data_IF_415243627391
#
_entry.id   IF_415243627391
#
_cell.length_a   1.000
_cell.length_b   1.000
_cell.length_c   1.000
_cell.angle_alpha   90.00
_cell.angle_beta   90.00
_cell.angle_gamma   90.00
#
_symmetry.space_group_name_H-M   'P 1'
#
loop_
_entity.id
_entity.type
_entity.pdbx_description
1 polymer ?
#
# COMPACT_ATOMS: atom_id res chain seq x y z
N UNK A 1 39.89 -80.12 70.81
CA UNK A 1 39.24 -79.22 70.00
C UNK A 1 39.91 -77.96 69.99
N UNK A 2 41.27 -78.02 69.83
CA UNK A 2 41.15 -76.90 68.13
C UNK A 2 40.46 -75.77 68.18
N UNK A 3 40.89 -74.20 67.88
CA UNK A 3 42.32 -73.75 68.23
C UNK A 3 42.23 -72.24 67.95
N UNK A 4 42.69 -71.57 68.40
CA UNK A 4 43.00 -69.84 67.97
C UNK A 4 44.12 -69.86 67.02
N UNK A 5 44.90 -68.93 66.75
CA UNK A 5 44.75 -67.65 66.36
C UNK A 5 45.97 -67.04 65.24
N UNK A 6 45.15 -65.90 64.30
CA UNK A 6 46.14 -65.13 64.15
C UNK A 6 47.04 -65.61 62.99
N UNK A 7 47.87 -64.63 62.25
CA UNK A 7 48.44 -63.17 62.10
C UNK A 7 47.84 -62.08 61.11
N UNK A 8 48.17 -60.91 61.10
CA UNK A 8 49.27 -60.18 61.16
C UNK A 8 50.18 -60.11 60.01
N UNK A 9 50.51 -59.37 58.83
CA UNK A 9 51.12 -58.02 59.21
C UNK A 9 51.03 -57.14 58.14
N UNK A 10 51.05 -56.02 57.87
CA UNK A 10 51.28 -55.00 58.47
C UNK A 10 50.50 -53.40 57.76
N UNK A 11 51.00 -52.29 57.83
CA UNK A 11 52.02 -51.47 57.82
C UNK A 11 51.19 -49.93 58.22
N UNK A 12 52.30 -48.86 58.79
CA UNK A 12 52.14 -47.73 58.66
C UNK A 12 53.38 -46.66 58.34
N UNK A 13 53.53 -45.47 58.22
CA UNK A 13 52.26 -44.34 58.88
C UNK A 13 52.98 -42.88 57.86
N UNK A 14 51.98 -42.00 57.89
CA UNK A 14 52.32 -40.33 58.39
C UNK A 14 51.24 -39.29 58.24
N UNK A 15 51.31 -38.37 59.29
CA UNK A 15 50.15 -37.88 59.31
C UNK A 15 51.04 -36.36 59.27
N UNK A 16 51.02 -34.79 58.66
CA UNK A 16 50.06 -33.76 60.35
C UNK A 16 49.42 -33.32 59.43
N UNK A 17 48.51 -32.67 60.31
CA UNK A 17 47.87 -31.46 60.66
C UNK A 17 48.76 -30.22 59.92
N UNK A 18 47.77 -28.98 58.83
CA UNK A 18 48.11 -27.71 59.56
C UNK A 18 47.83 -26.24 58.20
N UNK A 19 47.03 -25.43 59.25
CA UNK A 19 46.45 -24.37 58.38
C UNK A 19 45.19 -23.81 57.02
N UNK A 20 44.10 -23.84 57.95
CA UNK A 20 43.78 -22.23 58.09
C UNK A 20 42.81 -21.98 56.33
N UNK A 21 42.01 -21.44 56.73
CA UNK A 21 41.17 -20.01 55.64
C UNK A 21 40.60 -20.03 54.41
N UNK A 22 39.80 -19.17 53.87
CA UNK A 22 38.32 -19.81 53.63
C UNK A 22 38.05 -19.08 52.25
N UNK A 23 37.07 -19.77 51.46
CA UNK A 23 36.35 -19.28 50.15
C UNK A 23 35.04 -19.67 50.33
N UNK A 24 34.42 -18.14 50.94
CA UNK A 24 32.63 -18.12 50.52
C UNK A 24 32.10 -18.21 49.43
N UNK A 25 31.60 -19.52 49.36
CA UNK A 25 30.76 -19.24 47.74
C UNK A 25 29.45 -19.19 48.42
N UNK A 26 29.21 -18.06 47.37
CA UNK A 26 27.22 -17.92 47.96
C UNK A 26 26.22 -18.69 47.54
N UNK A 27 25.08 -18.96 47.56
CA UNK A 27 24.14 -20.28 46.61
C UNK A 27 23.85 -19.20 45.37
N UNK A 28 23.94 -20.14 44.37
CA UNK A 28 23.20 -20.19 42.61
C UNK A 28 21.94 -19.10 42.76
N UNK A 29 22.17 -18.78 41.85
CA UNK A 29 20.86 -17.72 41.31
C UNK A 29 20.35 -18.60 40.09
N UNK A 30 19.13 -18.94 40.72
CA UNK A 30 17.81 -19.49 40.44
C UNK A 30 17.93 -18.52 39.14
N UNK A 31 18.03 -18.68 37.73
CA UNK A 31 17.90 -18.25 36.44
C UNK A 31 16.04 -18.80 36.19
N UNK A 32 15.73 -17.18 36.46
CA UNK A 32 14.22 -17.29 36.07
C UNK A 32 14.16 -17.08 34.85
N UNK A 33 13.92 -18.19 34.20
CA UNK A 33 14.10 -18.00 32.42
C UNK A 33 12.65 -17.57 32.08
N UNK A 34 12.23 -16.23 31.70
CA UNK A 34 11.03 -15.92 31.27
C UNK A 34 10.58 -16.80 30.41
N UNK A 35 9.35 -17.18 30.29
CA UNK A 35 8.31 -18.31 29.08
C UNK A 35 8.21 -17.15 28.02
N UNK A 36 8.46 -17.61 26.70
CA UNK A 36 8.36 -16.89 25.78
C UNK A 36 6.99 -16.39 25.71
N UNK A 37 6.22 -15.17 25.87
CA UNK A 37 4.99 -15.30 25.70
C UNK A 37 4.50 -14.69 24.65
N UNK A 38 4.41 -15.69 23.98
CA UNK A 38 3.24 -16.10 22.81
C UNK A 38 2.43 -15.59 22.22
N UNK A 39 2.84 -14.31 22.87
CA UNK A 39 1.55 -13.33 21.77
C UNK A 39 0.98 -13.37 20.50
N UNK A 40 0.10 -14.88 20.29
CA UNK A 40 -0.82 -15.10 19.17
C UNK A 40 -1.22 -13.45 18.60
N UNK A 41 -0.61 -12.96 18.09
CA UNK A 41 -0.80 -11.97 17.07
C UNK A 41 -1.82 -11.95 16.33
N UNK A 42 -2.91 -12.33 16.63
CA UNK A 42 -4.10 -12.47 15.72
C UNK A 42 -3.77 -11.57 14.71
N UNK A 43 -3.56 -12.11 13.09
CA UNK A 43 -3.02 -11.72 12.17
C UNK A 43 -4.46 -10.75 11.54
N UNK A 44 -5.04 -9.76 12.24
CA UNK A 44 -5.77 -8.89 11.68
C UNK A 44 -4.79 -7.54 11.02
N UNK A 45 -4.62 -7.84 9.54
CA UNK A 45 -4.15 -6.60 8.81
C UNK A 45 -5.03 -5.48 9.19
N UNK A 46 -4.32 -4.63 9.36
CA UNK A 46 -5.03 -3.26 10.07
C UNK A 46 -5.58 -2.74 9.44
N UNK A 47 -6.76 -2.52 9.43
CA UNK A 47 -7.57 -1.90 8.58
C UNK A 47 -7.47 -0.39 7.85
N UNK A 48 -6.65 -0.12 7.44
CA UNK A 48 -6.14 1.41 6.88
C UNK A 48 -7.35 1.89 6.39
N UNK A 49 -7.99 2.44 7.20
CA UNK A 49 -9.49 3.54 7.20
C UNK A 49 -9.07 4.58 6.00
N UNK A 50 -8.13 4.66 6.15
CA UNK A 50 -7.62 6.13 5.76
C UNK A 50 -6.83 5.72 4.36
N UNK A 51 -6.31 4.88 4.18
CA UNK A 51 -6.23 4.61 3.13
C UNK A 51 -7.34 3.79 2.03
N UNK A 52 -8.29 3.23 2.49
CA UNK A 52 -9.43 2.79 2.02
C UNK A 52 -10.51 4.34 1.32
N UNK A 53 -10.44 5.60 2.04
CA UNK A 53 -10.93 6.22 2.30
C UNK A 53 -10.41 7.28 0.88
N UNK A 54 -9.13 7.19 0.91
CA UNK A 54 -8.19 8.21 -0.22
C UNK A 54 -8.29 7.54 -1.50
N UNK A 55 -8.54 6.08 -1.30
CA UNK A 55 -9.13 5.35 -2.73
C UNK A 55 -10.41 5.29 -3.07
N UNK A 56 -10.77 5.44 -2.47
CA UNK A 56 -12.70 6.02 -2.39
C UNK A 56 -12.55 7.51 -2.82
N UNK A 57 -11.86 8.53 -2.88
CA UNK A 57 -12.22 9.76 -2.79
C UNK A 57 -11.59 10.39 -4.30
N UNK A 58 -10.37 9.12 -4.49
CA UNK A 58 -9.66 9.58 -5.72
C UNK A 58 -10.33 8.72 -7.03
N UNK A 59 -11.18 7.54 -6.65
CA UNK A 59 -12.09 6.57 -7.27
C UNK A 59 -13.49 7.42 -7.91
N UNK A 60 -13.92 8.14 -7.07
CA UNK A 60 -14.68 9.10 -7.07
C UNK A 60 -14.76 10.03 -8.16
N UNK A 61 -13.56 10.88 -7.98
CA UNK A 61 -12.95 12.19 -8.70
C UNK A 61 -12.74 11.21 -10.33
N UNK A 62 -12.31 10.34 -10.85
CA UNK A 62 -11.81 9.94 -11.75
C UNK A 62 -13.28 9.33 -12.23
N UNK A 63 -14.28 8.85 -11.25
CA UNK A 63 -15.59 7.96 -11.85
C UNK A 63 -16.62 9.51 -12.41
N UNK A 64 -16.59 10.03 -11.72
CA UNK A 64 -17.11 11.48 -12.23
C UNK A 64 -16.79 12.34 -13.90
N UNK A 65 -15.49 12.15 -13.71
CA UNK A 65 -14.43 12.72 -14.83
C UNK A 65 -14.91 12.04 -15.70
N UNK A 66 -14.68 10.57 -15.95
CA UNK A 66 -15.14 9.58 -17.16
C UNK A 66 -16.63 9.37 -17.23
N UNK A 67 -17.22 9.37 -16.28
CA UNK A 67 -18.78 9.36 -15.98
C UNK A 67 -19.81 10.89 -17.02
N UNK A 68 -19.36 11.67 -16.82
CA UNK A 68 -19.87 12.57 -17.32
C UNK A 68 -19.44 12.89 -19.06
N UNK A 69 -18.17 12.39 -19.60
CA UNK A 69 -18.02 12.06 -20.83
C UNK A 69 -18.64 10.95 -21.63
N UNK A 70 -18.91 10.07 -20.65
CA UNK A 70 -19.61 8.71 -21.36
C UNK A 70 -21.30 9.08 -21.60
N UNK A 71 -21.76 10.13 -20.70
CA UNK A 71 -22.91 10.50 -20.37
C UNK A 71 -23.11 11.69 -21.50
N UNK A 72 -22.10 12.13 -22.16
CA UNK A 72 -22.27 13.36 -23.05
C UNK A 72 -21.77 12.69 -24.52
N UNK A 73 -21.72 11.40 -24.51
CA UNK A 73 -21.40 10.63 -25.51
C UNK A 73 -20.46 11.69 -26.88
N UNK A 74 -20.80 12.52 -27.08
CA UNK A 74 -20.02 13.94 -27.90
C UNK A 74 -18.30 13.69 -27.91
N UNK A 75 -17.51 13.13 -26.74
CA UNK A 75 -16.68 13.97 -26.25
C UNK A 75 -15.17 13.26 -26.84
N UNK A 76 -15.22 11.73 -27.77
CA UNK A 76 -14.32 11.23 -28.35
C UNK A 76 -14.06 12.07 -30.00
N UNK A 77 -15.35 13.21 -30.32
CA UNK A 77 -15.18 13.28 -31.99
C UNK A 77 -14.83 14.56 -31.08
N UNK A 78 -15.31 15.62 -30.17
CA UNK A 78 -14.78 16.80 -29.69
C UNK A 78 -13.30 17.19 -29.73
N UNK A 79 -12.83 16.28 -28.90
CA UNK A 79 -11.13 16.18 -28.71
C UNK A 79 -10.50 17.00 -29.76
N UNK A 80 -10.40 16.80 -30.61
CA UNK A 80 -9.11 17.21 -31.92
C UNK A 80 -9.80 18.62 -31.85
N UNK A 81 -10.59 19.11 -31.31
CA UNK A 81 -11.05 20.75 -31.75
C UNK A 81 -10.55 21.13 -30.73
N UNK A 82 -11.05 20.20 -28.99
CA UNK A 82 -10.28 21.22 -27.82
C UNK A 82 -8.88 21.15 -27.77
N UNK A 83 -8.26 19.80 -27.71
CA UNK A 83 -6.36 19.88 -28.21
C UNK A 83 -6.17 21.01 -29.07
N UNK A 84 -6.54 21.12 -30.59
CA UNK A 84 -6.14 22.02 -31.15
C UNK A 84 -6.21 23.42 -30.65
N UNK A 85 -7.26 24.13 -29.99
CA UNK A 85 -7.25 25.30 -29.09
C UNK A 85 -6.57 25.49 -28.16
N UNK A 86 -6.50 24.42 -27.61
CA UNK A 86 -5.87 24.44 -26.39
C UNK A 86 -3.71 24.54 -26.96
N UNK A 87 -3.30 23.49 -27.79
CA UNK A 87 -2.52 24.08 -28.49
C UNK A 87 -1.80 25.71 -29.43
N UNK A 88 -2.77 26.16 -29.76
CA UNK A 88 -2.74 27.25 -29.91
C UNK A 88 -2.87 28.70 -29.26
N UNK A 89 -3.24 28.25 -28.03
CA UNK A 89 -2.83 28.85 -26.87
C UNK A 89 -1.68 29.27 -26.46
N UNK A 90 -0.50 28.00 -26.34
CA UNK A 90 0.66 28.12 -26.10
C UNK A 90 1.45 28.06 -25.03
N UNK A 91 0.92 27.88 -23.83
CA UNK A 91 0.90 27.53 -22.71
C UNK A 91 1.30 25.97 -22.44
N UNK A 92 1.33 25.43 -23.05
CA UNK A 92 1.97 23.70 -23.13
C UNK A 92 3.15 23.55 -23.20
N UNK A 93 3.94 22.73 -22.65
CA UNK A 93 5.51 22.28 -22.38
C UNK A 93 5.52 21.87 -23.84
N UNK A 94 6.73 22.14 -24.39
CA UNK A 94 6.98 22.10 -26.08
C UNK A 94 7.26 20.42 -26.12
N UNK A 95 7.57 19.67 -25.41
CA UNK A 95 7.81 18.43 -25.18
C UNK A 95 6.49 17.30 -25.69
N UNK A 96 5.36 17.97 -24.57
CA UNK A 96 4.32 17.62 -24.75
C UNK A 96 2.84 18.31 -25.66
N UNK A 97 3.37 19.29 -26.29
CA UNK A 97 2.98 19.79 -27.54
C UNK A 97 3.05 19.50 -28.61
N UNK A 98 4.63 18.71 -28.95
CA UNK A 98 4.81 17.70 -30.21
C UNK A 98 4.00 16.43 -30.10
N UNK A 99 3.85 15.31 -28.51
CA UNK A 99 3.42 14.71 -28.81
C UNK A 99 1.97 14.77 -28.77
N UNK A 100 1.24 15.95 -28.30
CA UNK A 100 -0.30 16.19 -28.89
C UNK A 100 -0.59 16.90 -30.44
N UNK A 101 0.10 17.54 -31.24
CA UNK A 101 0.00 17.44 -32.38
C UNK A 101 0.87 15.86 -33.37
N UNK A 102 1.40 15.83 -32.79
CA UNK A 102 2.34 14.42 -33.74
C UNK A 102 1.17 13.46 -33.16
N UNK A 103 0.96 12.85 -32.37
CA UNK A 103 0.30 11.13 -32.35
C UNK A 103 -1.19 11.41 -31.73
N UNK A 104 -1.26 12.81 -30.91
CA UNK A 104 -2.49 12.48 -29.84
C UNK A 104 -3.84 13.30 -31.03
N UNK A 105 -3.58 14.20 -31.52
CA UNK A 105 -4.70 15.32 -32.29
C UNK A 105 -5.21 14.53 -33.86
N UNK A 106 -3.65 13.97 -34.82
CA UNK A 106 -4.40 12.80 -35.94
C UNK A 106 -5.07 12.27 -35.18
N UNK A 107 -5.23 11.48 -33.66
CA UNK A 107 -6.16 10.11 -34.14
C UNK A 107 -6.73 10.26 -32.80
N UNK A 108 -7.71 11.74 -32.18
CA UNK A 108 -8.10 12.50 -31.19
C UNK A 108 -9.02 11.54 -30.75
N UNK A 109 -10.34 10.78 -32.16
CA UNK A 109 -10.82 10.12 -31.53
C UNK A 109 -11.08 8.77 -30.98
N UNK A 110 -9.78 8.26 -31.24
CA UNK A 110 -9.29 7.16 -30.80
C UNK A 110 -8.77 7.21 -29.48
N UNK A 111 -7.66 8.34 -29.04
CA UNK A 111 -7.51 8.84 -27.78
C UNK A 111 -8.51 9.18 -26.83
N UNK A 112 -9.24 9.79 -27.44
CA UNK A 112 -11.23 10.04 -26.75
C UNK A 112 -11.09 9.41 -25.94
N UNK A 113 -11.69 8.12 -27.11
CA UNK A 113 -12.45 6.49 -26.02
C UNK A 113 -11.53 6.58 -25.29
N UNK A 114 -10.27 6.18 -25.52
CA UNK A 114 -9.18 5.56 -24.31
C UNK A 114 -9.15 6.54 -22.87
N UNK A 115 -9.35 8.00 -23.33
CA UNK A 115 -9.23 8.89 -22.18
C UNK A 115 -10.52 8.40 -21.56
N UNK A 116 -11.39 8.65 -22.20
CA UNK A 116 -13.06 8.12 -21.54
C UNK A 116 -13.47 7.00 -20.36
N UNK A 117 -12.88 5.76 -21.15
CA UNK A 117 -13.22 4.50 -20.39
C UNK A 117 -12.05 3.88 -19.52
N UNK A 118 -10.38 4.85 -19.88
CA UNK A 118 -9.47 4.80 -19.02
C UNK A 118 -10.08 5.84 -17.31
N UNK A 119 -10.50 6.67 -17.47
CA UNK A 119 -10.86 7.55 -16.29
C UNK A 119 -11.75 6.78 -15.97
N UNK A 120 -13.33 6.09 -16.44
CA UNK A 120 -14.14 5.72 -16.13
C UNK A 120 -13.93 3.90 -15.25
N UNK A 121 -12.43 3.29 -15.78
CA UNK A 121 -12.20 2.26 -15.23
C UNK A 121 -11.61 2.13 -14.28
N UNK A 122 -10.82 3.86 -14.37
CA UNK A 122 -9.54 3.93 -13.15
C UNK A 122 -10.26 4.15 -11.75
N UNK A 123 -11.83 4.89 -12.23
CA UNK A 123 -12.67 5.26 -10.74
C UNK A 123 -13.20 4.31 -10.31
N UNK A 124 -13.68 3.57 -11.15
CA UNK A 124 -14.68 1.78 -10.95
C UNK A 124 -13.67 1.10 -10.18
N UNK A 125 -12.32 0.98 -10.63
CA UNK A 125 -11.49 0.43 -9.86
C UNK A 125 -10.96 0.65 -8.67
N UNK A 126 -10.64 1.70 -8.25
CA UNK A 126 -10.14 2.37 -7.32
C UNK A 126 -11.59 2.55 -6.52
N UNK A 127 -12.79 3.12 -6.42
CA UNK A 127 -13.82 2.97 -6.02
C UNK A 127 -14.19 1.39 -5.42
N UNK A 128 -14.49 0.83 -6.03
CA UNK A 128 -14.60 -0.84 -5.67
C UNK A 128 -13.69 -2.00 -4.90
N UNK A 129 -12.17 -0.95 -4.94
CA UNK A 129 -11.30 -1.94 -4.41
C UNK A 129 -10.72 -1.01 -3.06
N UNK A 130 -11.52 0.26 -2.84
CA UNK A 130 -11.68 0.88 -1.24
C UNK A 130 -12.88 0.65 -0.65
N UNK A 131 -14.00 0.42 -1.45
CA UNK A 131 -15.24 -0.49 -1.01
C UNK A 131 -15.31 -1.77 -0.40
N UNK A 132 -14.27 -2.78 -0.83
CA UNK A 132 -14.37 -3.72 -0.73
C UNK A 132 -13.32 -3.80 0.66
N UNK A 133 -12.23 -3.21 0.29
CA UNK A 133 -11.38 -3.11 1.93
C UNK A 133 -12.03 -2.48 3.13
N UNK A 134 -13.06 -1.77 3.20
CA UNK A 134 -14.02 -1.20 4.07
C UNK A 134 -15.40 -2.56 4.33
N UNK A 135 -15.32 -3.57 3.20
CA UNK A 135 -16.34 -4.32 3.67
C UNK A 135 -15.86 -5.73 4.16
N UNK A 136 -14.28 -5.74 3.83
CA UNK A 136 -13.47 -7.23 4.16
C UNK A 136 -13.55 -7.48 5.82
N UNK A 137 -13.92 -6.87 6.90
CA UNK A 137 -13.80 -7.03 8.07
C UNK A 137 -15.31 -7.70 8.68
N UNK A 138 -16.57 -6.96 7.75
CA UNK A 138 -17.61 -7.22 7.62
C UNK A 138 -18.22 -9.13 7.23
N UNK A 139 -17.62 -8.70 6.11
CA UNK A 139 -17.50 -10.10 5.23
C UNK A 139 -17.15 -11.40 5.95
N UNK A 140 -16.28 -11.16 6.70
CA UNK A 140 -15.11 -12.52 7.16
C UNK A 140 -16.24 -12.31 9.05
N UNK A 141 -17.48 -11.87 9.13
CA UNK A 141 -17.80 -11.87 10.36
C UNK A 141 -19.65 -12.65 9.93
N UNK A 142 -20.05 -11.66 8.99
CA UNK A 142 -21.28 -12.34 8.29
C UNK A 142 -21.49 -13.65 7.66
N UNK A 143 -20.91 -13.38 6.29
CA UNK A 143 -20.76 -14.56 5.38
C UNK A 143 -20.19 -16.34 5.91
N UNK A 144 -20.73 -17.30 5.32
CA UNK A 144 -20.49 -18.26 5.55
C UNK A 144 -20.47 -19.38 4.11
N UNK A 145 -19.87 -19.97 3.94
CA UNK A 145 -20.04 -21.11 2.98
C UNK A 145 -19.51 -20.46 1.44
N UNK A 146 -20.46 -20.63 0.85
CA UNK A 146 -20.06 -20.71 -0.65
C UNK A 146 -20.15 -18.85 -1.09
N UNK A 147 -20.71 -17.82 -0.36
CA UNK A 147 -20.48 -16.56 -0.41
C UNK A 147 -19.40 -15.91 -0.03
N UNK A 148 -18.52 -16.74 1.45
CA UNK A 148 -17.30 -16.32 1.80
C UNK A 148 -16.58 -16.97 0.72
N UNK A 149 -16.66 -17.46 0.32
CA UNK A 149 -15.84 -18.41 -0.80
C UNK A 149 -15.61 -17.32 -2.09
N UNK A 150 -17.13 -16.90 -2.64
CA UNK A 150 -17.29 -15.90 -3.58
C UNK A 150 -16.64 -14.88 -3.46
N UNK A 151 -16.59 -13.92 -2.01
CA UNK A 151 -16.26 -12.81 -1.61
C UNK A 151 -14.36 -13.04 -1.55
N UNK A 152 -14.16 -13.85 -1.14
CA UNK A 152 -12.57 -13.96 -1.47
C UNK A 152 -11.89 -14.20 -2.65
N UNK A 153 -12.53 -14.70 -3.61
CA UNK A 153 -11.91 -14.52 -4.93
C UNK A 153 -12.32 -13.00 -5.73
N UNK A 154 -13.17 -12.53 -5.37
CA UNK A 154 -13.37 -11.09 -5.72
C UNK A 154 -12.62 -10.20 -4.90
N UNK A 155 -11.97 -10.96 -3.80
CA UNK A 155 -11.08 -9.59 -2.98
C UNK A 155 -9.95 -9.90 -3.81
N UNK A 156 -8.99 -10.86 -3.62
CA UNK A 156 -7.97 -11.39 -4.58
C UNK A 156 -8.21 -10.52 -5.91
N UNK A 157 -9.15 -10.49 -6.64
CA UNK A 157 -9.21 -10.15 -8.13
C UNK A 157 -8.80 -8.77 -8.10
N UNK A 158 -9.53 -8.02 -6.90
CA UNK A 158 -10.01 -6.55 -6.97
C UNK A 158 -8.10 -6.01 -6.17
N UNK A 159 -7.78 -7.03 -5.38
CA UNK A 159 -6.38 -6.87 -5.03
C UNK A 159 -5.28 -6.94 -6.14
N UNK A 160 -5.32 -7.24 -7.50
CA UNK A 160 -4.84 -7.14 -8.30
C UNK A 160 -5.04 -6.19 -9.29
N UNK A 161 -6.26 -5.80 -9.84
CA UNK A 161 -7.02 -4.56 -10.55
C UNK A 161 -6.55 -3.47 -9.55
N UNK A 162 -6.47 -3.04 -8.37
CA UNK A 162 -6.31 -1.89 -7.48
C UNK A 162 -5.13 -1.55 -8.13
N UNK A 163 -4.06 -1.63 -8.24
CA UNK A 163 -2.54 -1.49 -8.55
C UNK A 163 -2.86 -0.54 -9.89
N UNK A 164 -3.19 -1.37 -11.13
CA UNK A 164 -3.65 -0.85 -12.42
C UNK A 164 -4.53 0.29 -12.59
N UNK A 165 -5.78 0.40 -11.68
CA UNK A 165 -6.56 1.13 -11.78
C UNK A 165 -5.89 2.44 -10.77
N UNK A 166 -4.75 2.18 -10.11
CA UNK A 166 -4.11 3.21 -9.47
C UNK A 166 -3.00 4.21 -10.86
N UNK A 167 -2.36 2.91 -11.66
CA UNK A 167 -1.56 3.34 -12.33
C UNK A 167 -2.16 4.19 -13.29
N UNK A 168 -3.43 3.99 -13.64
CA UNK A 168 -3.74 4.21 -14.76
C UNK A 168 -4.66 5.94 -14.16
N UNK A 169 -5.09 6.14 -13.20
CA UNK A 169 -5.57 6.85 -12.27
C UNK A 169 -4.22 8.23 -12.61
N UNK A 170 -3.18 7.80 -12.23
CA UNK A 170 -1.45 8.40 -12.16
C UNK A 170 -1.06 8.46 -13.47
N UNK A 171 -1.33 8.53 -14.40
CA UNK A 171 -0.86 8.45 -15.64
C UNK A 171 -1.84 9.65 -16.49
N UNK A 172 -3.15 9.41 -16.36
CA UNK A 172 -4.23 10.30 -16.59
C UNK A 172 -4.31 11.84 -15.50
N UNK A 173 -3.88 11.51 -14.37
CA UNK A 173 -3.77 12.71 -13.68
C UNK A 173 -2.33 13.77 -14.22
N UNK A 174 -1.02 12.83 -14.07
CA UNK A 174 0.13 13.54 -14.70
C UNK A 174 -0.28 14.21 -16.51
N UNK A 175 -1.03 13.80 -17.04
CA UNK A 175 -1.51 13.97 -18.30
C UNK A 175 -2.35 15.37 -18.65
N UNK A 176 -3.29 15.28 -17.56
CA UNK A 176 -4.24 16.79 -16.98
C UNK A 176 -3.46 17.98 -16.52
N UNK A 177 -1.80 17.36 -15.76
CA UNK A 177 -0.93 18.50 -15.05
C UNK A 177 -0.67 19.10 -16.25
N UNK A 178 -0.08 18.21 -17.16
CA UNK A 178 1.13 18.84 -18.58
C UNK A 178 -0.23 19.49 -19.49
N UNK A 179 -1.43 19.26 -19.65
CA UNK A 179 -2.78 20.29 -20.11
C UNK A 179 -3.12 20.91 -19.97
N UNK A 180 -3.02 21.18 -18.72
CA UNK A 180 -3.16 22.47 -17.69
C UNK A 180 -2.24 23.11 -17.84
N UNK A 181 -1.08 23.30 -18.33
CA UNK A 181 0.09 24.35 -18.34
C UNK A 181 0.91 24.79 -17.14
N UNK A 182 2.44 24.61 -17.38
CA UNK A 182 3.16 24.75 -16.32
C UNK A 182 4.01 26.42 -16.87
N UNK A 183 4.30 26.76 -15.54
CA UNK A 183 3.48 26.75 -14.11
C UNK A 183 2.72 27.35 -13.50
N UNK A 184 1.67 26.84 -13.30
CA UNK A 184 0.67 27.76 -12.65
C UNK A 184 1.30 28.43 -11.39
N UNK A 185 1.08 29.93 -10.70
CA UNK A 185 1.61 30.32 -9.44
C UNK A 185 0.89 29.44 -8.23
N UNK A 186 1.56 28.72 -7.56
CA UNK A 186 1.19 27.98 -6.36
C UNK A 186 0.20 28.17 -5.11
N UNK A 187 1.09 29.56 -5.03
CA UNK A 187 0.20 30.59 -3.75
C UNK A 187 0.03 31.88 -4.65
N UNK A 188 -1.36 32.46 -4.84
CA UNK A 188 -1.91 33.90 -4.95
C UNK A 188 -2.75 34.33 -3.96
N UNK A 189 -2.16 35.44 -2.96
CA UNK A 189 -3.20 35.72 -2.13
C UNK A 189 -3.82 36.85 -2.42
N UNK A 190 -3.32 37.59 -3.76
CA UNK A 190 -4.32 38.45 -4.07
C UNK A 190 -6.15 37.70 -4.61
N UNK A 191 -5.82 36.34 -4.27
CA UNK A 191 -7.49 35.49 -4.89
C UNK A 191 -7.74 34.62 -3.69
N UNK A 192 -8.98 34.76 -3.27
CA UNK A 192 -9.00 34.49 -1.87
C UNK A 192 -10.04 32.80 -2.56
N UNK A 193 -10.40 32.58 -3.47
CA UNK A 193 -10.66 31.24 -3.63
C UNK A 193 -9.82 31.01 -4.73
N UNK A 194 -8.44 31.15 -5.03
CA UNK A 194 -7.65 30.29 -5.79
C UNK A 194 -7.31 29.28 -5.11
N UNK A 195 -7.24 28.25 -6.09
CA UNK A 195 -7.12 26.53 -5.91
C UNK A 195 -5.95 26.84 -5.48
N UNK A 196 -5.56 25.96 -4.47
CA UNK A 196 -3.91 25.96 -3.93
C UNK A 196 -3.09 24.86 -4.24
N UNK A 197 -3.93 24.23 -5.01
CA UNK A 197 -3.08 22.70 -5.40
C UNK A 197 -3.71 22.57 -6.80
N UNK A 198 -2.86 22.01 -8.23
CA UNK A 198 -3.22 21.62 -9.50
C UNK A 198 -3.94 20.37 -9.40
N UNK A 199 -5.26 20.19 -9.38
CA UNK A 199 -5.91 18.72 -9.17
C UNK A 199 -5.22 17.58 -10.15
N UNK A 200 -4.76 18.00 -11.41
CA UNK A 200 -4.12 16.72 -12.13
C UNK A 200 -2.74 16.51 -11.00
N UNK A 201 -2.18 17.33 -10.79
CA UNK A 201 -0.55 17.04 -9.70
C UNK A 201 -1.44 16.09 -8.70
N UNK A 202 -2.73 16.59 -7.99
CA UNK A 202 -3.27 15.77 -6.57
C UNK A 202 -3.14 14.26 -7.08
N UNK A 203 -4.50 14.16 -8.12
CA UNK A 203 -4.50 12.71 -8.39
C UNK A 203 -3.18 12.31 -8.98
N UNK A 204 -2.33 12.13 -9.80
CA UNK A 204 -1.03 12.00 -9.58
C UNK A 204 -0.74 11.28 -8.56
N UNK A 205 0.11 12.47 -7.84
CA UNK A 205 0.80 12.19 -6.02
C UNK A 205 -0.27 11.19 -5.36
N UNK A 206 -1.26 11.39 -5.49
CA UNK A 206 -2.36 10.61 -4.47
C UNK A 206 -2.24 9.15 -5.05
N UNK A 207 -2.34 9.14 -6.73
CA UNK A 207 -2.18 7.74 -7.34
C UNK A 207 -0.74 6.96 -7.03
N UNK A 208 0.37 7.49 -6.75
CA UNK A 208 1.65 7.26 -6.43
C UNK A 208 1.29 6.61 -4.96
N UNK A 209 1.05 7.73 -4.27
CA UNK A 209 0.89 6.71 -2.83
C UNK A 209 -0.27 5.80 -2.76
N UNK A 210 -0.92 5.65 -3.47
CA UNK A 210 -2.10 4.40 -3.38
C UNK A 210 -1.21 3.13 -3.83
N UNK A 211 -0.40 3.17 -4.94
CA UNK A 211 0.34 2.17 -5.63
C UNK A 211 1.51 1.60 -4.73
N UNK A 212 2.46 2.71 -4.20
CA UNK A 212 3.33 1.84 -2.98
C UNK A 212 2.23 1.86 -1.92
N UNK A 213 1.42 2.01 -1.11
CA UNK A 213 0.99 1.86 -0.30
C UNK A 213 0.27 -0.15 -0.47
N UNK A 214 0.07 0.09 -1.51
CA UNK A 214 -0.96 -1.82 -1.64
C UNK A 214 0.44 -2.63 -2.30
N UNK A 215 1.34 -2.17 -2.54
CA UNK A 215 2.83 -2.78 -2.94
C UNK A 215 3.63 -3.52 -1.35
N UNK A 216 3.33 -2.48 -0.27
CA UNK A 216 3.70 -2.39 1.41
C UNK A 216 2.88 -3.76 1.81
N UNK A 217 1.60 -3.34 1.81
CA UNK A 217 0.38 -4.21 2.23
C UNK A 217 0.39 -5.41 1.62
N UNK A 218 0.94 -5.58 0.16
CA UNK A 218 0.84 -7.08 -0.34
C UNK A 218 2.54 -7.56 0.20
N UNK A 219 3.43 -7.53 1.58
CA UNK A 219 4.49 -7.79 1.16
C UNK A 219 4.40 -8.32 2.90
N UNK A 220 3.32 -9.27 3.75
CA UNK A 220 3.91 -9.86 4.70
C UNK A 220 5.18 -10.15 5.07
N UNK A 221 5.72 -9.75 6.14
CA UNK A 221 7.05 -10.16 6.60
C UNK A 221 7.58 -11.70 5.91
N UNK A 222 8.79 -11.70 5.31
CA UNK A 222 8.89 -13.14 5.60
C UNK A 222 10.51 -12.93 7.01
#
# INVERSE_FOLDING_TARGET
>A
MITQPKPHIEAQPATPDVHQRPHLHLPGWAHLRPAPKNIRATGVQSLNIAFAGLQILIGYEWLLAGGDKFLLGAFPAQLGGLLQTLVKGGHLVGFFTAILQGLVAPNAVFFGYLIESGETLAGLGLMTAGLVALLRPLAGRYLRGRSATMFVYGDRLIERLAPLAAIGAGLLGLSFFFLDGLPKPWFVPSIAFGGSIDTGLFLAVASVILVVSQFVQQRPSR
#
